data_IF_473775687590
#
_entry.id   IF_473775687590
#
_cell.length_a   1.000
_cell.length_b   1.000
_cell.length_c   1.000
_cell.angle_alpha   90.00
_cell.angle_beta   90.00
_cell.angle_gamma   90.00
#
_symmetry.space_group_name_H-M   'P 1'
#
loop_
_entity.id
_entity.type
_entity.pdbx_description
1 polymer ?
#
# COMPACT_ATOMS: atom_id res chain seq x y z
N UNK A 1 -24.92 26.53 -18.77
CA UNK A 1 -24.66 25.05 -19.43
C UNK A 1 -23.38 24.14 -18.82
N UNK A 2 -22.30 25.46 -17.78
CA UNK A 2 -21.50 24.55 -17.29
C UNK A 2 -21.71 23.45 -16.37
N UNK A 3 -22.30 23.50 -15.29
CA UNK A 3 -22.29 22.83 -14.40
C UNK A 3 -22.47 21.46 -14.26
N UNK A 4 -23.80 20.87 -15.52
CA UNK A 4 -24.06 19.51 -15.84
C UNK A 4 -22.99 18.97 -16.70
N UNK A 5 -22.47 19.50 -17.34
CA UNK A 5 -21.34 18.75 -18.34
C UNK A 5 -19.75 18.30 -17.14
N UNK A 6 -19.32 19.04 -16.24
CA UNK A 6 -18.49 19.10 -15.65
C UNK A 6 -19.05 17.84 -14.47
N UNK A 7 -20.60 17.32 -13.68
CA UNK A 7 -21.21 16.76 -13.28
C UNK A 7 -20.85 15.14 -14.16
N UNK A 8 -21.47 14.94 -15.75
CA UNK A 8 -21.09 14.49 -16.12
C UNK A 8 -19.80 13.43 -16.44
N UNK A 9 -18.93 14.35 -17.03
CA UNK A 9 -17.71 14.30 -16.56
C UNK A 9 -16.71 13.51 -15.65
N UNK A 10 -17.23 14.24 -14.25
CA UNK A 10 -16.72 13.44 -13.02
C UNK A 10 -17.40 11.96 -12.81
N UNK A 11 -18.71 11.97 -13.39
CA UNK A 11 -19.58 10.49 -13.28
C UNK A 11 -18.69 9.51 -13.95
N UNK A 12 -18.61 10.13 -14.95
CA UNK A 12 -17.66 8.81 -16.31
C UNK A 12 -16.20 8.98 -15.82
N UNK A 13 -15.32 9.50 -15.41
CA UNK A 13 -14.28 9.47 -14.80
C UNK A 13 -14.24 8.34 -13.61
N UNK A 14 -14.88 8.38 -12.93
CA UNK A 14 -15.33 7.89 -11.29
C UNK A 14 -15.76 6.38 -11.88
N UNK A 15 -16.40 5.94 -13.02
CA UNK A 15 -17.22 5.11 -13.79
C UNK A 15 -15.97 4.20 -14.19
N UNK A 16 -15.38 4.81 -14.95
CA UNK A 16 -13.93 4.51 -15.66
C UNK A 16 -13.09 3.80 -14.25
N UNK A 17 -12.89 4.55 -13.42
CA UNK A 17 -11.87 4.32 -12.48
C UNK A 17 -12.37 2.80 -12.08
N UNK A 18 -13.29 2.89 -11.76
CA UNK A 18 -14.12 1.43 -10.70
C UNK A 18 -14.38 0.52 -11.46
N UNK A 19 -14.59 0.52 -13.02
CA UNK A 19 -14.24 -0.23 -13.92
C UNK A 19 -12.69 -1.09 -13.61
N UNK A 20 -11.63 0.08 -13.94
CA UNK A 20 -10.66 -0.61 -14.28
C UNK A 20 -9.99 -1.13 -12.68
N UNK A 21 -10.11 -0.79 -11.57
CA UNK A 21 -9.89 -1.29 -10.25
C UNK A 21 -10.11 -2.76 -10.38
N UNK A 22 -11.61 -2.83 -10.68
CA UNK A 22 -12.10 -4.03 -10.60
C UNK A 22 -11.22 -5.16 -11.39
N UNK A 23 -11.31 -4.94 -12.85
CA UNK A 23 -10.43 -5.16 -14.15
C UNK A 23 -8.88 -5.83 -13.37
N UNK A 24 -8.07 -4.87 -12.99
CA UNK A 24 -6.70 -4.80 -12.75
C UNK A 24 -6.62 -5.49 -11.75
N UNK A 25 -7.30 -5.49 -10.83
CA UNK A 25 -7.10 -6.64 -9.82
C UNK A 25 -7.60 -8.11 -10.10
N UNK A 26 -8.67 -8.49 -11.01
CA UNK A 26 -9.23 -9.56 -11.65
C UNK A 26 -8.05 -9.71 -12.43
N UNK A 27 -7.46 -9.09 -13.55
CA UNK A 27 -6.88 -9.83 -14.25
C UNK A 27 -5.51 -9.82 -14.69
N UNK A 28 -4.77 -8.22 -13.47
CA UNK A 28 -4.03 -7.79 -13.55
C UNK A 28 -3.53 -6.66 -15.15
N UNK A 29 -2.69 -6.03 -14.82
CA UNK A 29 -2.10 -5.27 -16.05
C UNK A 29 -2.31 -5.64 -17.41
N UNK A 30 -1.50 -6.45 -17.75
CA UNK A 30 -1.49 -7.06 -19.13
C UNK A 30 -2.75 -7.39 -19.85
N UNK A 31 -3.45 -8.13 -18.92
CA UNK A 31 -4.74 -9.03 -19.26
C UNK A 31 -5.73 -8.03 -19.14
N UNK A 32 -5.88 -6.78 -18.93
CA UNK A 32 -6.79 -5.58 -18.68
C UNK A 32 -6.56 -5.18 -20.40
N UNK A 33 -7.99 -4.98 -20.82
CA UNK A 33 -7.79 -3.81 -22.32
C UNK A 33 -8.33 -2.78 -21.69
N UNK A 34 -8.48 -1.49 -22.79
CA UNK A 34 -9.12 -0.66 -22.48
C UNK A 34 -10.60 -0.67 -23.01
N UNK A 35 -10.71 -1.69 -23.98
CA UNK A 35 -11.85 -1.19 -24.48
C UNK A 35 -12.86 -2.56 -23.50
N UNK A 36 -11.92 -3.40 -22.94
CA UNK A 36 -12.82 -4.14 -21.70
C UNK A 36 -13.23 -3.11 -20.13
N UNK A 37 -12.39 -2.25 -20.35
CA UNK A 37 -12.89 -1.25 -19.12
C UNK A 37 -14.17 -0.04 -19.13
N UNK A 38 -13.79 0.58 -20.89
CA UNK A 38 -15.04 1.21 -21.38
C UNK A 38 -16.24 0.51 -21.44
N UNK A 39 -16.06 -1.22 -21.80
CA UNK A 39 -17.24 -1.48 -21.89
C UNK A 39 -18.03 -2.04 -20.63
N UNK A 40 -17.34 -2.14 -19.40
CA UNK A 40 -17.71 -2.13 -18.26
C UNK A 40 -17.97 -0.87 -17.48
N UNK A 41 -17.28 -0.14 -17.62
CA UNK A 41 -17.66 1.61 -17.13
C UNK A 41 -18.91 1.42 -18.21
N UNK A 42 -19.20 1.29 -19.17
CA UNK A 42 -20.47 1.91 -20.07
C UNK A 42 -20.04 3.26 -20.20
N UNK A 43 -18.89 3.06 -21.08
CA UNK A 43 -17.81 4.52 -21.33
C UNK A 43 -17.66 4.55 -22.94
N UNK A 44 -17.60 5.42 -23.34
CA UNK A 44 -16.43 5.27 -25.18
C UNK A 44 -15.00 5.23 -24.64
N UNK A 45 -14.41 4.81 -25.94
CA UNK A 45 -13.06 4.88 -25.68
C UNK A 45 -12.14 6.26 -26.05
N UNK A 46 -12.62 7.08 -26.21
CA UNK A 46 -12.34 8.45 -26.41
C UNK A 46 -12.69 8.68 -25.03
N UNK A 47 -13.21 8.60 -24.03
CA UNK A 47 -13.32 8.99 -22.65
C UNK A 47 -12.25 8.92 -22.12
N UNK A 48 -11.74 7.57 -22.00
CA UNK A 48 -10.25 7.06 -21.46
C UNK A 48 -8.92 8.04 -22.20
N UNK A 49 -9.33 7.98 -23.34
CA UNK A 49 -8.01 9.25 -23.88
C UNK A 49 -8.02 10.22 -23.51
N UNK A 50 -9.14 10.99 -23.02
CA UNK A 50 -9.43 12.63 -22.67
C UNK A 50 -9.35 12.54 -21.35
N UNK A 51 -10.03 11.75 -20.32
CA UNK A 51 -9.22 11.71 -18.67
C UNK A 51 -8.12 10.88 -18.21
N UNK A 52 -7.48 10.41 -18.99
CA UNK A 52 -6.13 9.50 -18.49
C UNK A 52 -5.24 9.12 -19.65
N UNK A 53 -5.76 9.72 -21.28
CA UNK A 53 -4.37 9.25 -21.86
C UNK A 53 -4.19 8.19 -22.48
N UNK A 54 -3.08 7.32 -21.83
CA UNK A 54 -2.86 5.84 -22.37
C UNK A 54 -3.32 4.43 -21.19
N UNK A 55 -2.86 3.67 -20.94
CA UNK A 55 -3.56 2.26 -20.06
C UNK A 55 -2.52 2.63 -18.42
N UNK A 56 -1.08 3.18 -19.16
CA UNK A 56 -0.44 2.70 -17.71
C UNK A 56 -0.74 4.20 -17.23
N UNK A 57 -1.12 5.19 -17.64
CA UNK A 57 -1.69 6.60 -16.78
C UNK A 57 -2.74 5.99 -16.22
N UNK A 58 -3.90 5.57 -16.72
CA UNK A 58 -5.06 4.80 -15.67
C UNK A 58 -4.79 3.87 -14.68
N UNK A 59 -4.05 3.21 -15.22
CA UNK A 59 -3.30 2.21 -14.13
C UNK A 59 -2.66 2.89 -12.75
N UNK A 60 -2.01 3.77 -13.03
CA UNK A 60 -1.26 4.74 -12.01
C UNK A 60 -2.14 5.96 -11.20
N UNK A 61 -3.65 6.07 -11.97
CA UNK A 61 -4.50 6.63 -11.33
C UNK A 61 -5.16 6.00 -10.80
N UNK A 62 -5.51 4.65 -11.09
CA UNK A 62 -5.85 3.45 -9.38
C UNK A 62 -5.22 3.21 -8.62
N UNK A 63 -3.89 3.28 -8.76
CA UNK A 63 -3.25 2.82 -7.69
C UNK A 63 -2.99 4.47 -6.64
N UNK A 64 -3.19 6.06 -7.38
CA UNK A 64 -2.89 7.24 -6.82
C UNK A 64 -4.63 7.27 -5.82
N UNK A 65 -5.16 6.77 -6.44
CA UNK A 65 -6.99 6.44 -5.83
C UNK A 65 -7.06 5.31 -4.64
N UNK A 66 -6.08 4.37 -4.78
CA UNK A 66 -6.50 3.42 -4.03
C UNK A 66 -5.40 4.31 -2.42
N UNK A 67 -4.40 4.52 -3.01
CA UNK A 67 -3.12 4.48 -2.04
C UNK A 67 -3.12 6.20 -1.61
N UNK A 68 -3.53 7.20 -1.86
CA UNK A 68 -3.44 8.35 -1.72
C UNK A 68 -3.90 8.68 -0.79
N UNK A 69 -5.20 8.47 -0.47
CA UNK A 69 -5.26 8.70 1.45
C UNK A 69 -5.18 8.00 2.02
N UNK A 70 -4.26 6.59 1.83
CA UNK A 70 -3.56 5.83 2.95
C UNK A 70 -1.86 6.43 3.60
N UNK A 71 -1.51 7.15 1.91
CA UNK A 71 -0.29 7.51 1.87
C UNK A 71 -0.73 9.10 3.30
N UNK A 72 -1.60 9.30 2.78
CA UNK A 72 -1.55 10.94 3.14
C UNK A 72 -2.14 10.63 5.14
N UNK A 73 -2.47 9.71 5.59
CA UNK A 73 -2.41 9.42 6.58
C UNK A 73 -1.16 9.03 7.28
N UNK A 74 -0.53 7.85 6.68
CA UNK A 74 0.83 7.87 7.03
C UNK A 74 1.62 8.91 7.27
N UNK A 75 1.49 9.99 5.95
CA UNK A 75 2.60 11.14 6.59
C UNK A 75 2.46 11.83 7.66
N UNK A 76 0.49 12.23 7.86
CA UNK A 76 -0.06 12.78 8.95
C UNK A 76 0.49 12.72 10.18
N UNK A 77 0.53 11.28 10.39
CA UNK A 77 0.86 10.27 11.63
C UNK A 77 2.12 10.73 11.50
N UNK A 78 3.04 10.23 10.76
CA UNK A 78 4.79 10.20 11.05
C UNK A 78 5.07 11.97 11.56
N UNK A 79 4.31 13.08 10.75
CA UNK A 79 4.75 14.20 11.58
C UNK A 79 4.17 14.81 13.06
N UNK A 80 3.03 13.67 12.89
CA UNK A 80 2.76 13.73 14.60
C UNK A 80 3.48 13.49 15.62
N UNK A 81 4.22 12.10 15.06
CA UNK A 81 5.45 11.82 15.56
C UNK A 81 6.61 12.17 16.10
N UNK A 82 7.12 13.11 14.76
CA UNK A 82 8.08 13.80 14.66
C UNK A 82 7.63 15.54 15.59
N UNK A 83 6.99 16.17 15.46
CA UNK A 83 6.50 16.99 16.37
C UNK A 83 6.31 16.82 17.69
N UNK A 84 6.39 15.56 18.34
CA UNK A 84 6.72 14.97 19.44
C UNK A 84 8.24 15.26 20.16
N UNK A 85 9.30 14.55 18.87
CA UNK A 85 10.67 14.85 19.25
C UNK A 85 11.27 16.21 19.43
N UNK A 86 10.17 17.71 18.95
CA UNK A 86 10.88 18.67 19.46
C UNK A 86 10.16 19.30 20.96
N UNK A 87 9.02 18.46 21.67
CA UNK A 87 9.11 19.38 22.33
C UNK A 87 10.29 18.72 23.51
N UNK A 88 10.15 19.61 24.97
CA UNK A 88 11.50 19.30 25.94
C UNK A 88 11.33 18.10 26.57
N UNK A 89 12.05 16.97 26.34
CA UNK A 89 12.20 16.00 26.74
C UNK A 89 11.52 14.37 25.70
N UNK A 90 11.05 15.21 24.56
CA UNK A 90 10.28 13.93 23.65
C UNK A 90 11.88 13.42 22.68
N UNK A 91 12.28 11.88 23.09
CA UNK A 91 12.78 11.16 22.10
C UNK A 91 12.44 10.95 20.88
N UNK A 92 13.53 9.95 19.76
CA UNK A 92 13.17 9.65 18.82
C UNK A 92 11.66 8.49 18.86
N UNK A 93 11.07 8.43 18.18
CA UNK A 93 9.78 8.16 18.12
C UNK A 93 10.15 6.07 18.19
N UNK A 94 9.47 5.66 19.10
CA UNK A 94 9.69 4.17 19.23
C UNK A 94 9.58 3.55 17.60
N UNK A 95 10.05 2.24 17.53
CA UNK A 95 9.74 1.24 16.20
C UNK A 95 8.50 1.11 15.96
N UNK A 96 8.02 0.75 17.65
CA UNK A 96 6.69 0.40 17.63
C UNK A 96 5.42 1.85 17.08
N UNK A 97 5.61 3.01 17.52
CA UNK A 97 5.23 3.73 16.81
C UNK A 97 4.91 3.95 15.14
N UNK A 98 6.03 4.07 15.04
CA UNK A 98 6.84 4.31 13.83
C UNK A 98 6.28 3.01 12.94
N UNK A 99 5.66 1.96 13.39
CA UNK A 99 5.44 0.49 12.63
C UNK A 99 3.88 0.75 12.57
N UNK A 100 3.07 1.05 13.70
CA UNK A 100 2.01 1.67 14.62
C UNK A 100 1.14 2.32 13.01
N UNK A 101 1.54 3.90 12.62
CA UNK A 101 1.81 4.38 12.06
C UNK A 101 2.05 4.36 10.43
N UNK A 102 2.57 3.46 10.33
CA UNK A 102 2.74 3.15 8.66
C UNK A 102 1.89 1.72 8.43
N UNK A 103 1.51 0.84 9.15
CA UNK A 103 0.64 -0.21 9.29
C UNK A 103 -0.86 0.34 9.46
N UNK A 104 -1.45 0.80 10.27
CA UNK A 104 -2.64 0.92 10.56
C UNK A 104 -3.56 1.37 9.55
N UNK A 105 -3.41 2.25 8.62
CA UNK A 105 -4.09 2.96 7.45
C UNK A 105 -4.42 1.69 6.48
N UNK A 106 -2.98 0.66 6.32
CA UNK A 106 -3.02 0.05 5.37
C UNK A 106 -4.24 -1.08 5.54
N UNK A 107 -3.90 -1.48 7.30
CA UNK A 107 -5.39 -2.76 7.65
C UNK A 107 -6.89 -2.00 7.66
N UNK A 108 -6.55 -0.63 7.79
CA UNK A 108 -8.20 0.13 7.73
C UNK A 108 -8.40 0.52 6.26
N UNK A 109 -7.78 0.89 4.98
CA UNK A 109 -7.72 0.15 3.91
C UNK A 109 -8.21 -1.08 3.62
N UNK A 110 -7.81 -2.11 4.16
CA UNK A 110 -7.87 -3.60 3.58
C UNK A 110 -9.35 -4.16 4.01
N UNK A 111 -9.80 -3.33 5.64
CA UNK A 111 -10.65 -4.00 6.42
C UNK A 111 -11.87 -3.37 5.90
N UNK A 112 -12.31 -2.27 5.84
CA UNK A 112 -12.78 -1.37 5.21
C UNK A 112 -14.13 -2.02 4.51
N UNK A 113 -14.01 -2.86 3.43
CA UNK A 113 -14.57 -3.79 2.56
C UNK A 113 -13.57 -5.18 2.19
N UNK A 114 -14.23 -5.88 2.63
CA UNK A 114 -13.55 -7.42 2.67
C UNK A 114 -13.60 -7.96 1.42
N UNK A 115 -14.32 -7.75 0.21
CA UNK A 115 -14.09 -8.25 -1.08
C UNK A 115 -13.27 -7.15 -1.70
N UNK A 116 -13.18 -5.79 -1.45
CA UNK A 116 -12.27 -5.09 -1.65
C UNK A 116 -11.18 -5.13 -1.84
N UNK A 117 -10.82 -5.36 0.20
CA UNK A 117 -9.67 -5.36 0.26
C UNK A 117 -9.01 -6.63 -0.09
N UNK A 118 -9.63 -8.07 -0.22
CA UNK A 118 -8.91 -8.66 -1.31
C UNK A 118 -8.64 -8.54 -2.52
N UNK A 119 -9.51 -7.89 -3.95
CA UNK A 119 -9.13 -7.30 -4.69
C UNK A 119 -7.87 -6.46 -4.47
N UNK A 120 -7.76 -5.58 -3.74
CA UNK A 120 -6.73 -4.72 -3.47
C UNK A 120 -5.26 -5.70 -3.42
N UNK A 121 -5.07 -6.59 -2.39
CA UNK A 121 -4.15 -7.34 -1.92
C UNK A 121 -3.93 -8.01 -3.51
N UNK A 122 -5.05 -8.89 -3.87
CA UNK A 122 -4.28 -9.43 -5.09
C UNK A 122 -3.81 -8.39 -6.33
N UNK A 123 -4.06 -7.62 -6.04
CA UNK A 123 -3.32 -6.33 -7.34
C UNK A 123 -2.32 -6.15 -6.74
N UNK A 124 -1.75 -5.95 -5.62
CA UNK A 124 -0.61 -5.70 -4.85
C UNK A 124 0.26 -7.07 -5.11
N UNK A 125 0.05 -7.88 -4.73
CA UNK A 125 0.64 -9.18 -5.05
C UNK A 125 1.06 -9.53 -6.41
N UNK A 126 0.06 -9.22 -7.24
CA UNK A 126 0.73 -9.17 -8.75
C UNK A 126 1.47 -8.32 -8.80
N UNK A 127 1.91 -6.92 -8.17
CA UNK A 127 2.39 -5.83 -9.14
C UNK A 127 4.23 -6.40 -8.48
N UNK A 128 3.77 -6.84 -7.27
CA UNK A 128 5.02 -7.53 -6.39
C UNK A 128 5.81 -8.83 -7.41
N UNK A 129 4.96 -9.54 -8.12
CA UNK A 129 5.35 -10.87 -8.68
C UNK A 129 5.86 -10.51 -9.74
N UNK A 130 5.35 -9.35 -10.73
CA UNK A 130 5.59 -8.96 -12.01
C UNK A 130 6.96 -8.26 -12.23
N UNK A 131 7.94 -8.39 -11.36
CA UNK A 131 9.14 -8.23 -10.92
C UNK A 131 9.74 -6.81 -11.38
N UNK A 132 9.30 -5.95 -12.40
CA UNK A 132 9.92 -5.14 -13.43
C UNK A 132 8.66 -4.52 -13.80
N UNK A 133 9.29 -3.67 -15.16
CA UNK A 133 8.20 -2.62 -16.08
C UNK A 133 7.34 -1.93 -15.28
N UNK A 134 6.08 -1.34 -15.70
CA UNK A 134 5.34 -0.24 -15.85
C UNK A 134 4.84 0.16 -15.04
N UNK A 135 3.78 -1.05 -14.36
CA UNK A 135 3.58 -1.25 -12.96
C UNK A 135 4.05 -1.28 -11.96
N UNK A 136 5.34 -1.80 -11.61
CA UNK A 136 6.28 -0.67 -11.08
C UNK A 136 6.52 0.38 -10.90
N UNK A 137 6.98 0.87 -11.83
CA UNK A 137 7.37 2.26 -12.22
C UNK A 137 6.25 3.39 -11.21
N UNK A 138 4.84 2.86 -12.01
CA UNK A 138 3.68 3.58 -11.33
C UNK A 138 3.49 3.26 -9.74
N UNK A 139 3.58 2.02 -9.36
CA UNK A 139 3.80 1.60 -7.88
C UNK A 139 4.72 2.48 -6.92
N UNK A 140 5.77 2.95 -7.62
CA UNK A 140 7.53 3.45 -6.84
C UNK A 140 6.32 4.93 -6.88
N UNK A 141 6.48 5.54 -8.03
CA UNK A 141 6.01 6.67 -8.20
C UNK A 141 5.03 7.53 -7.26
N UNK A 142 4.09 6.19 -6.81
CA UNK A 142 2.89 6.81 -5.99
C UNK A 142 3.39 6.75 -4.40
N UNK A 143 4.19 5.28 -3.88
CA UNK A 143 4.72 5.53 -2.40
C UNK A 143 6.22 5.84 -2.35
N UNK A 144 6.65 6.34 -3.06
CA UNK A 144 8.46 6.94 -2.88
C UNK A 144 8.42 7.75 -1.76
N UNK A 145 7.34 9.03 -1.91
CA UNK A 145 7.56 10.14 -0.90
C UNK A 145 7.30 9.30 0.63
N UNK A 146 6.76 8.39 0.70
CA UNK A 146 5.77 8.35 2.43
C UNK A 146 7.16 7.16 2.41
N UNK A 147 7.66 5.99 2.15
CA UNK A 147 8.61 4.90 1.96
C UNK A 147 9.83 5.79 2.45
N UNK A 148 10.49 6.86 1.37
CA UNK A 148 11.20 7.59 1.73
C UNK A 148 11.52 8.26 3.25
N UNK A 149 10.33 8.54 3.84
CA UNK A 149 9.97 9.82 4.86
C UNK A 149 10.11 8.24 5.94
N UNK A 150 9.43 7.28 5.58
CA UNK A 150 9.54 5.90 7.00
C UNK A 150 10.84 5.44 7.29
N UNK A 151 11.82 5.46 5.67
CA UNK A 151 12.87 4.58 6.09
C UNK A 151 14.08 5.59 7.24
N UNK A 152 13.82 7.19 6.94
CA UNK A 152 14.70 8.07 7.32
C UNK A 152 14.35 7.90 8.56
N UNK A 153 13.23 7.87 9.10
CA UNK A 153 12.77 8.23 10.87
C UNK A 153 12.69 6.41 11.11
N UNK A 154 12.82 5.29 10.39
CA UNK A 154 13.23 4.23 10.61
C UNK A 154 15.21 3.91 11.32
N UNK A 155 15.63 4.70 10.62
CA UNK A 155 17.18 5.04 10.57
C UNK A 155 17.30 5.49 12.02
N UNK A 156 16.81 6.65 12.24
CA UNK A 156 16.84 7.00 13.67
C UNK A 156 16.77 6.68 14.37
N UNK A 157 15.55 5.68 14.32
CA UNK A 157 15.52 4.69 15.54
C UNK A 157 16.17 3.58 15.56
N UNK A 158 16.86 2.89 14.77
CA UNK A 158 17.47 1.88 14.64
C UNK A 158 18.95 2.28 14.01
N UNK A 159 19.63 2.95 14.91
CA UNK A 159 21.20 3.72 13.90
C UNK A 159 22.28 2.47 14.30
N UNK A 160 21.91 1.27 15.11
CA UNK A 160 22.98 0.11 14.42
C UNK A 160 22.75 -0.91 13.42
N UNK A 161 21.31 -0.50 12.68
CA UNK A 161 20.75 -1.52 11.72
C UNK A 161 21.71 -0.85 10.35
N UNK A 162 22.53 -1.19 9.69
CA UNK A 162 22.66 -0.86 8.13
C UNK A 162 21.72 -0.11 6.81
N UNK A 163 21.70 0.34 6.38
CA UNK A 163 20.74 1.03 5.75
C UNK A 163 20.67 0.13 4.56
N UNK A 164 21.17 -0.82 4.32
CA UNK A 164 20.63 -1.70 3.25
C UNK A 164 19.99 -2.73 3.89
N UNK A 165 20.35 -3.14 5.08
CA UNK A 165 19.74 -3.88 5.75
C UNK A 165 18.53 -3.57 6.09
N UNK A 166 18.49 -2.26 7.02
CA UNK A 166 16.86 -1.54 7.33
C UNK A 166 15.92 -1.37 6.20
N UNK A 167 16.64 -1.10 4.74
CA UNK A 167 15.49 -1.07 3.26
C UNK A 167 14.80 -2.37 3.40
N UNK A 168 16.07 -3.56 3.22
CA UNK A 168 15.25 -4.92 3.29
C UNK A 168 14.21 -5.48 4.37
N UNK A 169 14.48 -4.99 5.24
CA UNK A 169 13.52 -5.27 6.57
C UNK A 169 12.40 -4.75 6.22
N UNK A 170 12.21 -3.22 6.12
CA UNK A 170 10.86 -1.89 5.58
C UNK A 170 10.19 -2.99 4.49
N UNK A 171 10.66 -3.02 3.59
CA UNK A 171 10.69 -4.21 2.21
C UNK A 171 9.68 -5.24 2.68
N UNK A 172 10.47 -6.11 3.46
CA UNK A 172 10.05 -7.46 3.99
C UNK A 172 8.48 -6.81 4.76
N UNK A 173 7.97 -6.19 5.37
CA UNK A 173 7.20 -5.57 6.35
C UNK A 173 6.25 -4.96 5.45
N UNK A 174 6.66 -4.08 4.17
CA UNK A 174 5.38 -4.22 2.99
C UNK A 174 4.64 -5.46 2.58
N UNK A 175 5.98 -6.49 2.36
CA UNK A 175 4.80 -7.49 1.58
C UNK A 175 4.54 -8.20 2.54
N UNK A 176 4.36 -8.05 4.02
CA UNK A 176 3.54 -9.30 4.83
C UNK A 176 2.64 -8.47 5.21
N UNK A 177 2.32 -6.85 4.83
CA UNK A 177 0.85 -6.33 5.21
C UNK A 177 0.22 -6.59 3.92
N UNK A 178 0.69 -7.08 2.52
CA UNK A 178 0.16 -7.27 1.23
C UNK A 178 -0.52 -8.24 1.16
N UNK A 179 0.39 -9.11 2.07
CA UNK A 179 -0.23 -10.56 1.57
C UNK A 179 -0.69 -11.09 3.13
N UNK A 180 -1.12 -10.71 4.11
CA UNK A 180 -1.55 -11.31 5.26
C UNK A 180 -3.32 -11.62 4.58
N UNK A 181 -3.93 -10.90 3.84
CA UNK A 181 -4.98 -11.18 3.43
C UNK A 181 -5.35 -12.43 2.36
N UNK A 182 -4.06 -12.14 1.12
CA UNK A 182 -4.33 -13.12 0.55
C UNK A 182 -4.16 -14.97 0.82
N UNK A 183 -4.79 -15.97 0.72
CA UNK A 183 -4.93 -16.93 0.90
C UNK A 183 -3.40 -17.82 0.11
N UNK A 184 -2.16 -17.23 0.88
CA UNK A 184 -0.90 -17.99 0.10
C UNK A 184 -1.00 -19.45 0.41
N UNK A 185 -1.34 -20.16 1.39
CA UNK A 185 -1.47 -21.22 2.49
C UNK A 185 -2.29 -22.13 2.16
N UNK A 186 -2.65 -22.76 1.05
CA UNK A 186 -4.13 -23.63 0.73
C UNK A 186 -4.31 -24.90 1.96
N UNK A 187 -3.27 -25.02 2.98
CA UNK A 187 -3.14 -26.41 3.46
C UNK A 187 -3.23 -25.74 5.09
N UNK A 188 -4.72 -26.63 5.77
CA UNK A 188 -4.99 -26.42 6.47
C UNK A 188 -5.24 -25.53 8.00
N UNK A 189 -5.14 -24.36 7.63
CA UNK A 189 -5.81 -22.99 8.71
C UNK A 189 -6.32 -23.39 9.77
N UNK A 190 -5.82 -23.64 10.64
CA UNK A 190 -6.84 -23.57 12.34
C UNK A 190 -7.95 -22.77 12.26
N UNK A 191 -9.03 -23.48 12.69
CA UNK A 191 -9.92 -22.45 12.79
C UNK A 191 -9.86 -21.43 13.70
N UNK A 192 -8.92 -21.52 14.84
CA UNK A 192 -8.50 -20.92 16.09
C UNK A 192 -7.76 -20.01 15.12
N UNK A 193 -6.76 -20.04 14.51
CA UNK A 193 -5.75 -19.50 14.03
C UNK A 193 -6.31 -17.44 12.94
N UNK A 194 -7.41 -17.58 13.23
CA UNK A 194 -8.09 -16.18 12.65
C UNK A 194 -7.99 -15.43 13.86
N UNK A 195 -7.44 -14.04 13.45
CA UNK A 195 -7.81 -12.66 14.11
C UNK A 195 -9.74 -12.55 14.80
N UNK A 196 -9.79 -12.12 15.74
CA UNK A 196 -10.96 -12.58 15.74
C UNK A 196 -11.80 -11.03 15.44
N UNK A 197 -11.02 -9.97 15.29
CA UNK A 197 -10.87 -8.55 15.12
C UNK A 197 -10.11 -8.10 14.43
N UNK A 198 -10.23 -6.95 13.67
CA UNK A 198 -9.68 -6.19 12.73
C UNK A 198 -8.27 -5.53 13.78
N UNK A 199 -9.02 -5.19 14.83
CA UNK A 199 -7.62 -4.98 16.08
C UNK A 199 -6.92 -5.84 16.68
N UNK A 200 -7.46 -7.27 16.50
CA UNK A 200 -6.53 -8.08 16.97
C UNK A 200 -5.15 -8.54 15.89
N UNK A 201 -5.57 -8.43 14.98
CA UNK A 201 -5.06 -8.11 13.65
C UNK A 201 -3.94 -6.96 13.24
N UNK A 202 -4.25 -6.45 13.56
CA UNK A 202 -3.72 -4.26 13.77
C UNK A 202 -2.37 -4.92 15.40
N UNK A 203 -2.90 -5.42 15.88
CA UNK A 203 -2.13 -5.70 17.15
C UNK A 203 -0.87 -6.39 16.75
N UNK A 204 -1.07 -8.03 16.33
CA UNK A 204 -0.22 -8.83 15.90
C UNK A 204 0.52 -8.84 14.44
N UNK A 205 -0.28 -7.58 13.72
CA UNK A 205 0.94 -7.05 12.74
C UNK A 205 2.41 -6.31 13.68
N UNK A 206 1.93 -5.48 14.23
CA UNK A 206 2.63 -4.60 14.72
C UNK A 206 3.26 -5.29 15.94
N UNK A 207 3.35 -5.65 16.59
CA UNK A 207 3.88 -6.78 17.27
C UNK A 207 5.14 -7.55 16.22
N UNK A 208 4.91 -8.11 15.72
CA UNK A 208 5.76 -8.99 15.14
C UNK A 208 6.22 -8.14 14.25
N UNK A 209 6.06 -7.51 13.22
CA UNK A 209 6.64 -5.99 12.51
C UNK A 209 7.79 -5.09 13.47
N UNK A 210 7.66 -5.15 14.61
CA UNK A 210 8.17 -4.42 15.56
C UNK A 210 9.39 -5.48 15.82
N UNK A 211 9.35 -6.60 16.61
CA UNK A 211 10.02 -7.35 16.83
C UNK A 211 11.05 -7.79 15.50
N UNK A 212 10.61 -8.03 14.44
CA UNK A 212 11.36 -8.32 13.34
C UNK A 212 12.20 -6.96 12.64
N UNK A 213 11.77 -5.58 12.70
CA UNK A 213 12.69 -4.07 12.60
C UNK A 213 13.70 -4.49 13.35
N UNK A 214 13.21 -4.83 14.93
CA UNK A 214 14.57 -4.87 16.29
C UNK A 214 15.20 -5.53 16.42
N UNK A 215 15.15 -6.97 15.10
CA UNK A 215 15.99 -8.33 15.44
C UNK A 215 17.39 -7.90 15.63
N UNK A 216 18.51 -8.33 15.96
CA UNK A 216 19.69 -8.12 16.26
C UNK A 216 20.07 -8.08 14.13
N UNK A 217 21.32 -7.38 14.31
CA UNK A 217 21.75 -7.27 12.98
C UNK A 217 22.58 -8.31 12.22
N UNK A 218 22.13 -9.14 11.50
CA UNK A 218 22.95 -10.32 10.83
C UNK A 218 24.42 -9.77 10.67
N UNK A 219 24.52 -8.92 10.61
CA UNK A 219 26.24 -8.48 10.36
C UNK A 219 26.99 -7.91 11.59
N UNK A 220 26.33 -8.03 12.71
CA UNK A 220 26.94 -7.62 14.14
C UNK A 220 27.20 -8.89 14.79
N UNK A 221 27.51 -10.00 13.95
CA UNK A 221 28.40 -11.07 14.36
C UNK A 221 29.89 -10.92 13.97
N UNK A 222 30.67 -10.74 14.84
CA UNK A 222 32.29 -11.11 14.11
C UNK A 222 32.14 -12.30 13.29
N UNK A 223 32.60 -12.86 12.05
CA UNK A 223 32.83 -13.43 11.11
C UNK A 223 34.00 -14.30 11.96
N UNK A 224 34.14 -15.56 12.46
CA UNK A 224 35.09 -16.17 12.56
C UNK A 224 36.43 -16.31 11.78
#
# INVERSE_FOLDING_TARGET
>A
MTTDARRTATDTKTRILDAAERLFAERGFEGTSIRAVTAEAGANLAAVGYHFGAKEALFAAVLRRIRGPVNDEQLRRLGELEAGEGEAGGGAPSVEDLVGAYVSPLVDLLGRDEDRGRAISRLVARILADGGGETQRATVDVVEEVEARYLRAFARALPHISPEELWWRFRATVVVVAFHRVAVFPTGRPPEARPETEEDLRAWLISFLTAALRAPSANATPRP
#
